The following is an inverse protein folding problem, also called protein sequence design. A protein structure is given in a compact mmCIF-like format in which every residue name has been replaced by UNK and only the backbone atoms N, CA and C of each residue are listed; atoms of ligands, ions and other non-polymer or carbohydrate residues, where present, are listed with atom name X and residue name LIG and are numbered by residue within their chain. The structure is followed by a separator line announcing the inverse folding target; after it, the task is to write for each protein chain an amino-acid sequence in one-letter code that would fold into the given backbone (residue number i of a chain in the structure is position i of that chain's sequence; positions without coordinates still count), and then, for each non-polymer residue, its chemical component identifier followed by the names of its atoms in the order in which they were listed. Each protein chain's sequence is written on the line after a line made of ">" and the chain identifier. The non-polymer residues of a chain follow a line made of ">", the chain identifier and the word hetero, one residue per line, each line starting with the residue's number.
data_IF_525427586569
#
_entry.id   IF_525427586569
#
_cell.length_a   1.000
_cell.length_b   1.000
_cell.length_c   1.000
_cell.angle_alpha   90.00
_cell.angle_beta   90.00
_cell.angle_gamma   90.00
#
_symmetry.space_group_name_H-M   'P 1'
#
loop_
_entity.id
_entity.type
_entity.pdbx_description
1 polymer ?
#
# COMPACT_ATOMS: atom_id res chain seq x y z
N UNK A 1 23.42 -12.18 -2.15
CA UNK A 1 23.25 -11.20 -2.48
C UNK A 1 21.60 -10.08 -2.14
N UNK A 2 21.87 -9.14 -1.73
CA UNK A 2 20.64 -8.21 -1.32
C UNK A 2 19.81 -8.02 -2.80
N UNK A 3 18.64 -8.69 -2.99
CA UNK A 3 17.50 -8.68 -4.30
C UNK A 3 17.46 -6.43 -3.91
N UNK A 4 18.35 -6.23 -4.53
CA UNK A 4 18.02 -4.60 -4.85
C UNK A 4 16.29 -4.65 -5.26
N UNK A 5 15.67 -3.51 -4.67
CA UNK A 5 14.52 -3.46 -4.59
C UNK A 5 14.09 -2.91 -6.65
N UNK A 6 13.57 -2.85 -7.48
CA UNK A 6 13.68 -2.86 -8.61
C UNK A 6 13.45 -1.66 -8.61
N UNK A 7 14.67 -0.79 -8.96
CA UNK A 7 14.14 0.36 -9.31
C UNK A 7 13.53 1.22 -9.63
N UNK A 8 12.66 2.29 -9.13
CA UNK A 8 11.39 2.68 -10.20
C UNK A 8 11.37 2.69 -11.48
N UNK A 9 12.55 3.41 -11.87
CA UNK A 9 12.77 3.58 -13.56
C UNK A 9 12.31 2.30 -14.37
N UNK A 10 12.32 1.21 -13.83
CA UNK A 10 12.63 0.14 -14.83
C UNK A 10 11.31 0.43 -16.03
N UNK A 11 10.35 1.03 -15.89
CA UNK A 11 8.94 1.30 -16.51
C UNK A 11 9.33 2.24 -17.76
N UNK A 12 10.70 2.75 -17.36
CA UNK A 12 10.84 3.91 -18.26
C UNK A 12 11.91 3.18 -19.68
N UNK A 13 12.16 2.13 -19.59
CA UNK A 13 13.03 0.73 -20.21
C UNK A 13 12.11 0.05 -21.83
N UNK A 14 12.51 -0.04 -22.67
CA UNK A 14 11.86 -1.32 -23.37
C UNK A 14 11.92 -2.77 -22.96
N UNK A 15 11.34 -3.59 -22.21
CA UNK A 15 11.20 -4.96 -21.61
C UNK A 15 12.05 -6.14 -22.50
N UNK A 16 11.83 -5.55 -24.03
CA UNK A 16 12.50 -6.73 -24.83
C UNK A 16 14.16 -6.54 -25.13
N UNK A 17 14.32 -4.73 -25.29
CA UNK A 17 15.70 -4.67 -25.47
C UNK A 17 16.41 -4.16 -24.54
N UNK A 18 15.91 -3.65 -23.26
CA UNK A 18 16.27 -3.13 -22.16
C UNK A 18 17.05 -2.19 -22.63
N UNK A 19 16.77 -0.80 -23.57
CA UNK A 19 17.12 0.26 -23.97
C UNK A 19 16.37 1.22 -23.03
N UNK A 20 16.37 2.36 -22.67
CA UNK A 20 15.46 3.34 -22.41
C UNK A 20 14.61 3.94 -23.79
N UNK A 21 13.30 4.25 -23.58
CA UNK A 21 12.38 4.96 -24.33
C UNK A 21 13.38 5.94 -24.82
N UNK A 22 13.16 6.49 -26.44
CA UNK A 22 13.50 7.76 -26.85
C UNK A 22 12.44 8.18 -27.82
N UNK A 23 12.76 9.55 -28.33
CA UNK A 23 11.49 10.39 -29.05
C UNK A 23 11.77 9.75 -30.45
N UNK A 24 12.75 8.82 -30.74
CA UNK A 24 12.89 8.33 -32.15
C UNK A 24 12.67 7.04 -32.25
N UNK A 25 13.35 5.85 -32.72
CA UNK A 25 12.92 4.22 -33.37
C UNK A 25 12.81 3.93 -31.66
N UNK A 26 12.77 3.72 -30.75
CA UNK A 26 12.87 3.44 -29.44
C UNK A 26 11.45 4.26 -28.76
N UNK A 27 10.52 5.08 -29.41
CA UNK A 27 9.26 5.38 -29.07
C UNK A 27 8.37 4.44 -28.14
N UNK A 28 8.04 4.58 -26.95
CA UNK A 28 7.30 3.94 -26.19
C UNK A 28 5.72 3.54 -27.18
N UNK A 29 5.19 2.47 -27.41
CA UNK A 29 4.18 1.86 -27.51
C UNK A 29 3.36 1.30 -26.68
N UNK A 30 2.35 2.06 -26.16
CA UNK A 30 1.30 1.02 -25.10
C UNK A 30 0.34 0.40 -25.56
N UNK A 31 0.21 -1.30 -25.61
CA UNK A 31 -0.90 -1.81 -25.77
C UNK A 31 -2.32 -2.21 -25.44
N UNK A 32 -3.31 -2.36 -25.65
CA UNK A 32 -4.73 -2.95 -25.07
C UNK A 32 -4.72 -3.25 -24.10
N UNK A 33 -3.57 -4.44 -24.00
CA UNK A 33 -3.25 -5.21 -22.94
C UNK A 33 -2.84 -4.41 -22.03
N UNK A 34 -2.18 -3.39 -22.03
CA UNK A 34 -1.09 -2.56 -20.62
C UNK A 34 0.24 -2.63 -21.01
N UNK A 35 0.60 -3.19 -21.62
CA UNK A 35 2.02 -3.51 -21.48
C UNK A 35 2.68 -2.60 -22.69
N UNK A 36 3.99 -1.81 -22.52
CA UNK A 36 4.52 -1.02 -23.12
C UNK A 36 6.00 -1.48 -23.60
N UNK A 37 5.75 -1.44 -25.28
CA UNK A 37 7.58 -1.75 -26.19
C UNK A 37 7.60 -0.59 -26.88
N UNK A 38 9.22 -0.74 -27.25
CA UNK A 38 9.18 0.32 -28.31
C UNK A 38 8.73 -0.27 -29.27
N UNK A 39 8.49 0.89 -30.50
CA UNK A 39 8.08 0.98 -31.85
C UNK A 39 9.06 -0.10 -32.44
N UNK A 40 10.41 0.29 -32.47
CA UNK A 40 11.52 -0.82 -33.13
C UNK A 40 11.79 -2.54 -32.90
N UNK A 41 10.89 -2.82 -31.79
CA UNK A 41 10.55 -3.86 -31.38
C UNK A 41 9.54 -4.62 -31.46
N UNK A 42 8.61 -4.39 -31.45
CA UNK A 42 7.08 -4.18 -32.06
C UNK A 42 6.93 -4.41 -33.75
N UNK A 43 7.78 -3.65 -34.05
CA UNK A 43 8.41 -3.53 -35.99
C UNK A 43 8.37 -5.00 -35.92
N UNK A 44 9.28 -5.98 -35.19
CA UNK A 44 9.90 -6.82 -35.62
C UNK A 44 9.42 -8.04 -35.25
N UNK A 45 8.21 -7.74 -34.86
CA UNK A 45 7.18 -8.80 -34.39
C UNK A 45 6.83 -9.69 -35.47
N UNK A 46 6.76 -11.03 -35.93
CA UNK A 46 5.92 -11.77 -37.11
C UNK A 46 4.34 -11.52 -36.61
N UNK A 47 4.02 -11.38 -35.56
CA UNK A 47 2.55 -11.72 -35.06
C UNK A 47 2.04 -9.97 -35.03
N UNK A 48 0.98 -9.92 -34.81
CA UNK A 48 0.16 -8.67 -34.09
C UNK A 48 -0.60 -9.15 -32.87
N UNK A 49 0.46 -9.54 -31.96
CA UNK A 49 0.57 -10.22 -30.61
C UNK A 49 0.97 -9.76 -29.80
N UNK A 50 0.82 -9.01 -28.26
CA UNK A 50 1.45 -8.81 -27.48
C UNK A 50 2.22 -9.41 -27.11
N UNK A 51 3.71 -9.81 -26.52
CA UNK A 51 4.69 -10.72 -27.06
C UNK A 51 4.83 -11.27 -25.65
N UNK A 52 4.18 -10.41 -24.17
CA UNK A 52 3.86 -11.04 -22.98
C UNK A 52 2.63 -11.69 -22.30
N UNK A 53 1.61 -11.02 -23.41
CA UNK A 53 0.04 -12.22 -23.12
C UNK A 53 -0.63 -12.46 -24.01
N UNK A 54 -0.10 -12.26 -25.10
CA UNK A 54 -0.41 -12.71 -26.34
C UNK A 54 -1.92 -12.26 -26.85
N UNK A 55 -2.24 -11.32 -26.41
CA UNK A 55 -3.29 -10.27 -26.79
C UNK A 55 -3.19 -9.69 -28.03
N UNK A 56 -3.76 -9.93 -29.02
CA UNK A 56 -4.06 -9.68 -30.37
C UNK A 56 -3.79 -8.47 -30.40
N UNK A 57 -3.34 -7.48 -31.18
CA UNK A 57 -3.38 -5.64 -31.44
C UNK A 57 -4.54 -5.59 -32.96
N UNK A 58 -5.49 -5.14 -32.14
CA UNK A 58 -6.49 -4.89 -33.22
C UNK A 58 -6.16 -3.58 -34.37
N UNK A 59 -4.67 -3.17 -34.05
CA UNK A 59 -4.49 -1.15 -34.91
C UNK A 59 -3.12 -1.70 -35.25
N UNK A 60 -3.21 -1.37 -36.70
CA UNK A 60 -1.99 -1.85 -36.99
C UNK A 60 -0.65 -0.46 -36.51
N UNK A 61 0.61 -1.11 -36.01
CA UNK A 61 1.64 -0.34 -35.29
C UNK A 61 1.54 1.11 -35.95
N UNK A 62 1.64 1.75 -37.09
CA UNK A 62 1.49 3.23 -37.23
C UNK A 62 0.34 3.88 -36.74
N UNK A 63 -0.92 2.87 -36.93
CA UNK A 63 -1.66 3.35 -36.01
C UNK A 63 -1.76 4.10 -34.69
N UNK A 64 -0.99 2.67 -33.95
CA UNK A 64 -0.93 3.40 -31.96
C UNK A 64 -0.01 4.18 -32.12
N UNK A 65 -0.69 5.33 -31.09
CA UNK A 65 0.40 6.29 -30.80
C UNK A 65 1.57 6.29 -29.57
N UNK A 66 2.57 6.96 -29.73
CA UNK A 66 3.47 6.87 -28.69
C UNK A 66 2.98 7.70 -27.27
N UNK A 67 3.57 6.69 -26.52
CA UNK A 67 3.53 6.89 -25.08
C UNK A 67 4.13 8.67 -24.54
N UNK A 68 3.22 9.51 -24.78
CA UNK A 68 4.06 10.89 -24.16
C UNK A 68 4.21 11.45 -22.89
N UNK A 69 3.29 10.69 -22.15
CA UNK A 69 3.65 10.87 -20.60
C UNK A 69 4.80 9.49 -20.51
N UNK A 70 5.28 8.52 -20.94
CA UNK A 70 6.64 8.01 -20.65
C UNK A 70 7.58 9.18 -21.03
N UNK A 71 7.50 9.76 -22.45
CA UNK A 71 8.37 9.82 -22.98
C UNK A 71 8.74 11.64 -21.97
N UNK A 72 7.89 12.26 -21.57
CA UNK A 72 8.04 12.89 -20.46
C UNK A 72 8.26 13.06 -19.63
N UNK A 73 9.16 11.60 -18.87
CA UNK A 73 9.16 11.43 -17.94
C UNK A 73 10.82 10.78 -18.01
N UNK A 74 11.34 10.19 -19.29
CA UNK A 74 12.75 10.11 -19.79
C UNK A 74 13.33 11.06 -20.09
N UNK A 75 12.91 12.80 -20.31
CA UNK A 75 13.38 13.64 -20.24
C UNK A 75 13.68 14.42 -22.05
N UNK A 76 13.79 13.08 -22.80
CA UNK A 76 13.07 13.21 -23.93
C UNK A 76 12.32 14.55 -24.19
N UNK A 77 12.65 15.82 -23.76
CA UNK A 77 11.56 16.82 -24.08
C UNK A 77 11.55 16.71 -25.73
N UNK A 78 10.23 16.65 -26.17
CA UNK A 78 9.43 17.18 -27.04
C UNK A 78 9.56 18.74 -27.47
N UNK A 79 10.75 19.15 -27.78
CA UNK A 79 10.56 20.38 -28.08
C UNK A 79 9.63 20.31 -29.43
N UNK A 80 8.32 19.83 -29.39
CA UNK A 80 7.11 20.21 -30.41
C UNK A 80 6.36 21.29 -30.08
N UNK A 81 6.84 22.25 -30.25
CA UNK A 81 6.31 23.43 -30.27
C UNK A 81 4.54 23.02 -30.21
N UNK A 82 3.88 24.31 -29.45
CA UNK A 82 2.45 23.75 -29.44
C UNK A 82 1.77 23.87 -30.56
N UNK A 83 2.47 23.40 -31.82
CA UNK A 83 1.54 23.25 -33.48
C UNK A 83 1.81 22.38 -34.01
N UNK A 84 2.00 21.23 -33.99
CA UNK A 84 2.34 19.93 -33.88
C UNK A 84 2.26 18.52 -33.72
N UNK A 85 0.94 18.80 -33.36
CA UNK A 85 -0.13 17.27 -32.67
C UNK A 85 0.15 16.42 -33.81
N UNK A 86 1.26 15.10 -33.49
CA UNK A 86 0.59 13.89 -34.53
C UNK A 86 -0.93 14.05 -34.47
N UNK A 87 -0.95 13.55 -36.27
CA UNK A 87 -2.43 13.43 -36.32
C UNK A 87 -2.82 12.70 -35.35
N UNK A 88 -4.47 12.91 -35.06
CA UNK A 88 -4.98 12.60 -34.26
C UNK A 88 -5.24 10.37 -34.63
N UNK A 89 -5.16 9.90 -33.77
CA UNK A 89 -5.26 8.67 -34.09
C UNK A 89 -6.84 8.22 -34.57
N UNK A 90 -7.00 6.99 -35.14
CA UNK A 90 -8.20 6.77 -35.37
C UNK A 90 -9.52 6.97 -34.43
N UNK A 91 -9.48 8.37 -34.26
CA UNK A 91 -10.83 8.53 -32.89
C UNK A 91 -11.56 9.11 -33.37
N UNK A 92 -12.92 9.03 -33.55
CA UNK A 92 -14.11 9.70 -33.92
C UNK A 92 -13.93 11.44 -33.82
N UNK A 93 -14.02 12.09 -34.59
CA UNK A 93 -14.00 13.49 -34.98
C UNK A 93 -15.01 14.33 -32.98
N UNK A 94 -16.16 13.23 -32.51
CA UNK A 94 -16.80 13.96 -31.49
C UNK A 94 -15.86 13.28 -30.34
N UNK A 95 -15.17 12.37 -30.15
CA UNK A 95 -14.42 11.87 -28.77
C UNK A 95 -12.96 12.45 -29.07
N UNK A 96 -12.44 13.42 -29.96
CA UNK A 96 -11.35 13.75 -30.08
C UNK A 96 -10.74 15.06 -29.50
N UNK A 97 -11.61 15.60 -28.73
CA UNK A 97 -11.77 16.36 -27.14
C UNK A 97 -11.48 15.98 -26.20
N UNK A 98 -12.09 14.93 -26.08
CA UNK A 98 -12.02 14.27 -24.39
C UNK A 98 -10.85 13.21 -24.44
N UNK A 99 -10.58 12.81 -25.70
CA UNK A 99 -8.91 11.78 -25.77
C UNK A 99 -8.11 12.84 -25.65
N UNK A 100 -8.01 13.96 -26.46
CA UNK A 100 -6.65 14.84 -26.36
C UNK A 100 -6.56 15.29 -24.52
N UNK A 101 -7.86 15.51 -23.75
CA UNK A 101 -7.69 16.02 -22.33
C UNK A 101 -7.82 14.67 -21.52
N UNK A 102 -7.64 13.90 -21.64
CA UNK A 102 -7.12 12.72 -21.19
C UNK A 102 -5.85 12.31 -21.28
N UNK A 103 -5.02 12.59 -22.61
CA UNK A 103 -3.89 12.29 -22.64
C UNK A 103 -2.83 13.55 -21.92
N UNK A 104 -3.73 14.56 -22.11
CA UNK A 104 -2.90 16.01 -21.38
C UNK A 104 -3.02 15.27 -19.71
N UNK A 105 -3.81 15.01 -19.24
CA UNK A 105 -4.35 14.60 -17.80
C UNK A 105 -3.50 13.82 -16.99
N UNK A 106 -3.10 12.56 -18.10
CA UNK A 106 -2.17 11.56 -18.05
C UNK A 106 -0.72 12.30 -18.07
N UNK A 107 -0.03 12.74 -18.95
CA UNK A 107 0.78 13.12 -19.04
C UNK A 107 1.30 14.12 -17.70
N UNK A 108 0.65 15.21 -16.90
CA UNK A 108 0.27 15.79 -16.59
C UNK A 108 0.32 15.21 -14.81
N UNK A 109 -0.51 14.17 -14.74
CA UNK A 109 -0.15 12.95 -13.73
C UNK A 109 1.08 12.39 -13.38
N UNK A 110 2.00 11.99 -15.02
CA UNK A 110 3.37 11.75 -14.98
C UNK A 110 4.42 12.65 -14.46
N UNK A 111 4.34 13.63 -14.35
CA UNK A 111 5.68 14.50 -14.18
C UNK A 111 5.26 14.38 -12.17
N UNK A 112 4.02 13.63 -11.64
CA UNK A 112 4.55 13.64 -10.20
C UNK A 112 5.28 12.18 -9.51
N UNK A 113 5.66 11.53 -11.03
CA UNK A 113 7.21 10.21 -10.46
C UNK A 113 8.44 10.91 -10.79
N UNK A 114 8.57 12.27 -11.34
CA UNK A 114 9.84 12.78 -11.81
C UNK A 114 10.49 13.10 -9.57
N UNK A 115 11.43 12.67 -9.63
CA UNK A 115 12.22 13.13 -8.24
C UNK A 115 12.04 14.54 -8.62
N UNK A 116 11.31 14.88 -6.92
CA UNK A 116 11.66 16.72 -6.47
C UNK A 116 13.18 16.76 -6.28
N UNK A 117 14.04 17.41 -7.22
CA UNK A 117 15.25 17.72 -6.78
C UNK A 117 15.08 18.81 -6.19
N UNK A 118 14.70 18.88 -4.50
CA UNK A 118 15.46 19.93 -3.64
C UNK A 118 16.92 19.94 -3.64
N UNK A 119 17.49 21.34 -3.48
CA UNK A 119 18.34 21.60 -2.79
C UNK A 119 18.37 21.49 -1.50
N UNK A 120 18.87 19.97 -0.73
CA UNK A 120 19.27 20.01 0.79
C UNK A 120 18.99 18.11 1.34
N UNK A 121 20.47 17.96 1.24
CA UNK A 121 21.21 16.77 2.07
C UNK A 121 20.01 15.64 1.79
N UNK A 122 20.38 14.76 0.67
CA UNK A 122 20.60 13.18 1.64
C UNK A 122 18.68 12.83 1.21
N UNK A 123 18.62 12.17 0.01
CA UNK A 123 17.21 11.40 -0.21
C UNK A 123 16.47 12.15 -1.25
N UNK A 124 16.00 11.71 -2.13
CA UNK A 124 15.03 11.89 -3.33
C UNK A 124 14.10 11.58 -2.72
N UNK A 125 13.63 12.18 -1.72
CA UNK A 125 11.94 11.43 -1.39
C UNK A 125 10.90 11.95 -2.34
N UNK A 126 10.33 11.07 -2.96
CA UNK A 126 9.12 10.30 -4.22
C UNK A 126 7.70 11.29 -3.27
N UNK A 127 6.82 12.41 -3.79
CA UNK A 127 5.89 12.81 -2.79
C UNK A 127 4.73 11.59 -3.02
N UNK A 128 4.68 10.85 -3.65
CA UNK A 128 3.59 9.73 -3.88
C UNK A 128 4.38 8.44 -2.97
N UNK A 129 3.57 7.90 -2.18
CA UNK A 129 3.49 6.56 -1.51
C UNK A 129 4.23 5.45 -2.89
N UNK A 130 4.90 4.26 -2.45
CA UNK A 130 5.16 3.09 -2.99
C UNK A 130 3.70 2.38 -4.08
N UNK A 131 2.88 2.51 -3.31
CA UNK A 131 1.39 1.71 -3.85
C UNK A 131 0.75 3.21 -4.72
N UNK A 132 0.79 4.26 -4.92
CA UNK A 132 0.40 5.20 -5.44
C UNK A 132 1.31 5.30 -6.69
N UNK A 133 2.83 5.29 -6.75
CA UNK A 133 3.38 5.19 -7.71
C UNK A 133 2.95 4.18 -9.31
N UNK A 134 3.17 2.65 -7.95
CA UNK A 134 2.32 1.51 -9.61
C UNK A 134 1.29 1.77 -9.67
N UNK A 135 0.22 2.42 -9.24
CA UNK A 135 -0.69 2.55 -9.41
C UNK A 135 -1.15 3.63 -10.93
N UNK A 136 -0.18 5.00 -10.70
CA UNK A 136 0.31 6.13 -11.11
C UNK A 136 0.72 5.00 -12.87
N UNK A 137 1.96 4.24 -12.73
CA UNK A 137 2.66 4.03 -13.48
C UNK A 137 1.35 2.95 -14.40
N UNK A 138 0.54 2.23 -13.54
CA UNK A 138 -0.49 1.40 -14.52
C UNK A 138 -1.14 2.34 -15.22
N UNK A 139 -1.55 3.54 -14.78
CA UNK A 139 -2.44 4.77 -15.74
C UNK A 139 -1.58 5.03 -16.67
N UNK A 140 -0.54 5.41 -16.62
CA UNK A 140 0.25 5.45 -17.68
C UNK A 140 0.66 4.53 -18.96
N UNK A 141 0.74 3.69 -18.38
CA UNK A 141 1.33 2.16 -19.12
C UNK A 141 -0.40 2.22 -19.96
N UNK A 142 -2.11 2.63 -20.17
CA UNK A 142 -2.98 2.57 -20.84
C UNK A 142 -2.72 3.43 -22.13
N UNK A 143 -3.42 2.63 -23.60
CA UNK A 143 -3.25 3.63 -24.24
C UNK A 143 -4.97 3.66 -24.80
N UNK A 144 -5.41 4.94 -25.35
CA UNK A 144 -6.17 4.99 -25.06
C UNK A 144 -7.40 4.74 -26.96
N UNK A 145 -6.83 4.18 -27.62
CA UNK A 145 -7.06 4.34 -29.24
C UNK A 145 -8.29 3.59 -29.14
N UNK A 146 -8.00 1.87 -28.41
CA UNK A 146 -9.17 0.92 -28.02
C UNK A 146 -9.66 0.91 -26.87
N UNK A 147 -10.71 -0.25 -27.13
CA UNK A 147 -11.99 0.13 -26.02
C UNK A 147 -11.37 -0.40 -24.96
N UNK A 148 -10.58 -1.46 -25.24
CA UNK A 148 -10.20 -2.28 -23.92
C UNK A 148 -8.98 -1.59 -23.30
N UNK A 149 -8.32 -0.36 -24.14
CA UNK A 149 -7.02 0.60 -23.54
C UNK A 149 -7.83 1.24 -22.75
N UNK A 150 -9.05 1.97 -23.40
CA UNK A 150 -9.61 2.83 -22.27
C UNK A 150 -10.44 1.94 -21.17
N UNK A 151 -11.27 1.10 -21.50
CA UNK A 151 -11.97 0.06 -20.09
C UNK A 151 -10.71 -0.06 -18.81
N UNK A 152 -9.39 -0.13 -19.28
CA UNK A 152 -8.03 -0.24 -18.43
C UNK A 152 -7.72 1.11 -17.74
N UNK A 153 -7.74 1.76 -18.61
CA UNK A 153 -7.35 3.62 -18.00
C UNK A 153 -8.49 3.92 -17.15
N UNK A 154 -10.20 3.80 -17.49
CA UNK A 154 -11.39 4.02 -16.22
C UNK A 154 -10.73 3.53 -15.29
N UNK A 155 -10.69 1.82 -15.04
CA UNK A 155 -10.33 1.02 -14.12
C UNK A 155 -8.87 1.58 -13.25
N UNK A 156 -7.96 1.78 -14.13
CA UNK A 156 -6.57 2.83 -13.08
C UNK A 156 -6.11 3.53 -12.78
N UNK A 157 -7.29 4.88 -13.65
CA UNK A 157 -7.63 6.41 -12.64
C UNK A 157 -8.91 6.22 -11.38
N UNK A 158 -10.14 5.30 -11.64
CA UNK A 158 -10.65 4.94 -10.41
C UNK A 158 -9.76 4.56 -9.04
N UNK A 159 -8.83 3.35 -9.53
CA UNK A 159 -8.31 2.66 -8.52
C UNK A 159 -7.19 4.13 -7.72
N UNK A 160 -6.60 4.38 -9.20
CA UNK A 160 -5.48 5.87 -8.29
C UNK A 160 -6.46 6.75 -7.43
N UNK A 161 -7.59 7.10 -7.69
CA UNK A 161 -8.32 8.01 -6.78
C UNK A 161 -8.70 7.44 -5.93
N UNK A 162 -9.21 6.44 -5.70
CA UNK A 162 -9.50 6.15 -4.65
C UNK A 162 -8.31 5.42 -3.23
N UNK A 163 -7.56 5.46 -3.97
CA UNK A 163 -5.88 5.48 -2.74
C UNK A 163 -5.56 6.46 -2.52
N UNK A 164 -5.51 7.78 -3.63
CA UNK A 164 -5.54 9.02 -3.33
C UNK A 164 -6.46 9.62 -2.05
N UNK A 165 -7.52 9.51 -2.26
CA UNK A 165 -8.36 9.71 -1.06
C UNK A 165 -8.07 8.94 -0.30
N UNK A 166 -7.98 7.70 0.04
CA UNK A 166 -7.96 6.90 1.58
C UNK A 166 -6.49 7.71 1.85
N UNK A 167 -5.35 7.93 1.49
CA UNK A 167 -4.03 8.63 1.84
C UNK A 167 -4.66 10.36 2.62
N UNK A 168 -5.46 10.84 2.13
CA UNK A 168 -5.67 12.27 1.97
C UNK A 168 -6.28 12.07 3.45
N UNK A 169 -7.24 11.40 3.87
CA UNK A 169 -8.28 11.09 5.07
C UNK A 169 -7.46 10.40 5.59
N UNK A 170 -6.20 9.28 5.77
CA UNK A 170 -5.54 9.05 7.22
C UNK A 170 -3.83 9.94 7.36
N UNK A 171 -4.11 10.97 6.50
CA UNK A 171 -3.03 12.03 6.47
C UNK A 171 -3.73 13.09 7.71
N UNK A 172 -5.46 13.49 7.74
CA UNK A 172 -5.52 14.83 7.82
C UNK A 172 -6.16 13.86 9.16
N UNK A 173 -6.20 12.49 9.50
CA UNK A 173 -6.74 12.38 10.96
C UNK A 173 -6.17 12.81 12.05
N UNK A 174 -6.91 13.04 13.06
CA UNK A 174 -6.72 13.82 14.65
C UNK A 174 -6.11 12.65 14.85
N UNK A 175 -4.90 13.02 15.38
CA UNK A 175 -3.68 12.02 16.17
C UNK A 175 -4.16 11.58 17.45
N UNK A 176 -4.89 12.90 18.41
CA UNK A 176 -5.13 12.21 19.60
C UNK A 176 -6.53 11.69 19.68
N UNK A 177 -7.32 12.03 18.89
CA UNK A 177 -8.73 11.25 18.50
C UNK A 177 -8.54 9.80 18.26
N UNK A 178 -7.64 9.69 17.35
CA UNK A 178 -7.63 8.59 16.80
C UNK A 178 -6.51 7.60 17.88
N UNK A 179 -6.26 7.87 18.57
CA UNK A 179 -4.93 6.94 19.79
C UNK A 179 -6.28 7.05 20.99
N UNK A 180 -7.21 7.67 21.26
CA UNK A 180 -8.40 7.62 22.43
C UNK A 180 -9.14 6.78 21.74
N UNK A 181 -9.54 6.65 20.62
CA UNK A 181 -10.53 5.66 19.95
C UNK A 181 -9.95 4.63 20.26
N UNK A 182 -8.63 4.14 19.79
CA UNK A 182 -8.04 2.99 19.54
C UNK A 182 -7.82 2.07 21.13
N UNK A 183 -7.88 3.22 21.75
CA UNK A 183 -7.28 2.46 23.04
C UNK A 183 -8.87 2.50 24.07
N UNK A 184 -9.88 2.91 23.69
CA UNK A 184 -10.63 2.89 24.05
C UNK A 184 -11.47 1.25 23.46
N UNK A 185 -11.29 1.09 22.17
CA UNK A 185 -11.58 -0.24 21.75
C UNK A 185 -10.89 -1.38 21.65
N UNK A 186 -9.46 -1.26 22.54
CA UNK A 186 -8.58 -2.13 23.35
C UNK A 186 -9.30 -2.82 24.46
N UNK A 187 -9.67 -1.34 25.35
CA UNK A 187 -9.82 -1.79 26.55
C UNK A 187 -11.50 -2.69 26.72
N UNK A 188 -12.22 -1.80 25.76
CA UNK A 188 -13.32 -2.55 25.36
C UNK A 188 -13.84 -4.38 25.36
N UNK A 189 -12.72 -4.93 24.96
CA UNK A 189 -12.57 -6.02 24.64
C UNK A 189 -11.52 -6.65 26.24
N UNK A 190 -11.35 -5.94 27.08
CA UNK A 190 -10.94 -6.78 28.41
C UNK A 190 -8.76 -6.77 27.87
N UNK A 191 -8.74 -6.01 27.33
CA UNK A 191 -7.26 -5.78 27.10
C UNK A 191 -6.39 -4.61 27.10
N UNK A 192 -5.25 -4.34 27.32
CA UNK A 192 -4.22 -2.48 27.63
C UNK A 192 -3.57 -3.20 27.21
N UNK A 193 -2.79 -1.77 26.58
CA UNK A 193 -1.50 -1.50 26.02
C UNK A 193 -1.45 -0.09 27.30
N UNK A 194 0.08 -0.36 27.70
CA UNK A 194 0.34 0.28 28.65
C UNK A 194 2.05 1.17 28.52
N UNK A 195 1.58 1.63 27.35
CA UNK A 195 3.21 1.98 26.06
C UNK A 195 3.99 1.12 25.51
N UNK A 196 4.63 2.29 24.54
CA UNK A 196 6.29 1.13 24.32
C UNK A 196 6.64 0.59 24.85
N UNK A 197 7.54 1.43 25.69
CA UNK A 197 8.65 0.33 26.32
C UNK A 197 8.11 -0.42 27.80
N UNK A 198 7.22 -0.12 28.40
CA UNK A 198 6.67 -1.27 29.35
C UNK A 198 6.07 -2.36 28.53
N UNK A 199 5.15 -1.76 27.56
CA UNK A 199 4.87 -3.01 27.30
C UNK A 199 5.84 -3.98 26.35
N UNK A 200 6.93 -3.59 25.91
CA UNK A 200 8.01 -4.25 25.70
C UNK A 200 8.63 -5.19 26.57
N UNK A 201 8.73 -4.21 27.74
CA UNK A 201 9.10 -5.17 29.45
C UNK A 201 8.75 -6.66 29.56
N UNK A 202 7.26 -6.35 29.49
CA UNK A 202 5.78 -7.31 29.53
C UNK A 202 6.15 -8.52 28.88
N UNK A 203 6.07 -8.38 27.66
CA UNK A 203 6.63 -9.05 26.40
C UNK A 203 7.94 -9.88 26.37
N UNK A 204 9.07 -9.40 26.76
CA UNK A 204 10.36 -9.90 27.22
C UNK A 204 9.71 -10.52 28.38
N UNK A 205 9.26 -10.22 29.63
CA UNK A 205 9.33 -10.98 30.79
C UNK A 205 8.01 -11.89 31.03
N UNK A 206 7.55 -12.07 29.62
CA UNK A 206 6.56 -13.36 29.39
C UNK A 206 7.18 -14.51 28.61
N UNK A 207 8.06 -13.87 27.76
CA UNK A 207 9.21 -14.92 26.59
C UNK A 207 9.80 -15.59 28.06
N UNK A 208 10.20 -14.93 29.23
CA UNK A 208 11.53 -15.23 29.57
C UNK A 208 11.02 -16.64 30.40
N UNK A 209 9.58 -16.36 30.80
CA UNK A 209 9.22 -17.05 31.78
C UNK A 209 8.32 -18.50 31.35
N UNK A 210 8.35 -18.65 29.82
CA UNK A 210 7.50 -19.40 29.42
C UNK A 210 8.30 -19.92 27.77
N UNK A 211 9.55 -19.34 27.34
CA UNK A 211 10.45 -19.87 26.23
C UNK A 211 10.52 -21.08 26.61
N UNK A 212 11.02 -21.70 27.13
CA UNK A 212 11.23 -23.24 27.70
C UNK A 212 10.18 -24.69 27.45
N UNK A 213 8.86 -23.82 27.17
CA UNK A 213 8.04 -24.83 27.20
C UNK A 213 7.32 -25.18 28.44
N UNK A 214 7.61 -24.25 29.55
CA UNK A 214 6.79 -24.42 31.08
C UNK A 214 5.47 -23.95 31.00
N UNK A 215 4.53 -24.25 31.69
CA UNK A 215 3.01 -24.18 31.97
C UNK A 215 2.80 -23.57 33.02
N UNK A 216 2.26 -22.02 33.26
CA UNK A 216 2.06 -21.63 34.09
C UNK A 216 0.41 -21.06 34.54
N UNK A 217 0.17 -21.19 35.73
CA UNK A 217 -1.74 -20.88 35.70
C UNK A 217 -1.68 -19.11 35.60
N UNK A 218 -2.37 -18.13 35.06
CA UNK A 218 -2.55 -17.39 35.09
C UNK A 218 -1.53 -16.18 35.89
N UNK A 219 -2.43 -16.60 37.26
CA UNK A 219 -2.42 -16.07 38.36
C UNK A 219 -0.38 -15.67 38.32
N UNK A 220 0.14 -16.84 38.34
CA UNK A 220 1.53 -16.84 38.42
C UNK A 220 1.98 -16.26 37.97
N UNK A 221 2.07 -16.18 36.40
CA UNK A 221 2.25 -15.11 35.28
C UNK A 221 2.33 -14.07 35.34
N UNK A 222 1.38 -13.91 35.77
CA UNK A 222 0.92 -12.13 36.52
C UNK A 222 1.84 -11.52 37.56
N UNK A 223 1.66 -12.73 38.36
CA UNK A 223 2.30 -12.32 39.72
C UNK A 223 3.94 -11.97 39.22
N UNK A 224 4.75 -12.88 38.38
CA UNK A 224 6.06 -13.35 38.27
C UNK A 224 6.56 -11.57 37.40
N UNK A 225 5.73 -11.42 36.17
CA UNK A 225 6.06 -9.97 35.28
C UNK A 225 5.65 -8.75 36.29
N UNK A 226 4.77 -8.52 37.05
CA UNK A 226 4.57 -7.51 37.97
C UNK A 226 5.54 -7.34 39.00
N UNK A 227 6.14 -8.47 39.60
CA UNK A 227 7.65 -8.36 40.64
C UNK A 227 8.98 -8.05 40.17
N UNK A 228 8.85 -8.07 38.58
CA UNK A 228 10.24 -7.98 37.89
C UNK A 228 9.85 -6.83 37.36
N UNK A 229 8.52 -6.20 37.06
CA UNK A 229 8.34 -4.75 36.38
C UNK A 229 8.69 -3.52 37.50
N UNK A 230 7.84 -4.04 38.38
CA UNK A 230 7.74 -3.29 39.95
C UNK A 230 9.14 -1.88 39.65
N UNK A 231 10.35 -2.73 39.77
CA UNK A 231 11.01 -1.41 40.18
C UNK A 231 11.47 -0.62 39.13
N UNK A 232 11.07 -0.73 38.04
CA UNK A 232 11.40 -0.12 36.46
C UNK A 232 10.03 0.70 36.35
N UNK A 233 9.12 0.17 36.69
CA UNK A 233 7.69 0.48 36.57
C UNK A 233 6.83 0.51 37.76
N UNK A 234 6.79 1.38 38.65
CA UNK A 234 6.13 1.70 39.75
C UNK A 234 4.70 1.41 39.79
N UNK A 235 3.83 1.75 38.22
CA UNK A 235 2.63 2.04 37.90
C UNK A 235 2.28 0.77 37.46
N UNK A 236 3.23 -0.57 37.66
CA UNK A 236 2.43 -2.09 37.04
C UNK A 236 1.50 -2.36 37.96
N UNK A 237 0.45 -2.73 37.51
CA UNK A 237 -0.51 -3.34 38.72
C UNK A 237 -0.54 -5.24 37.95
N UNK A 238 -1.32 -5.62 38.73
CA UNK A 238 -2.18 -7.00 38.23
C UNK A 238 -2.92 -6.82 37.52
N UNK A 239 -3.78 -6.06 37.43
CA UNK A 239 -4.86 -5.92 36.71
C UNK A 239 -4.12 -5.46 35.71
N UNK A 240 -3.54 -4.53 35.18
CA UNK A 240 -3.02 -3.73 34.14
C UNK A 240 -2.06 -5.20 33.41
N UNK A 241 -0.88 -6.23 34.41
CA UNK A 241 -0.62 -6.87 33.24
C UNK A 241 -1.63 -7.74 33.15
N UNK A 242 -2.35 -8.49 34.12
CA UNK A 242 -3.76 -9.09 33.32
C UNK A 242 -4.25 -8.96 31.93
N UNK A 243 -4.37 -7.52 31.39
CA UNK A 243 -5.07 -7.52 30.45
C UNK A 243 -4.07 -7.41 29.25
N UNK A 244 -2.68 -7.15 29.97
CA UNK A 244 -1.95 -7.28 28.70
C UNK A 244 -1.78 -8.80 28.37
N UNK A 245 -1.41 -10.00 29.26
CA UNK A 245 -1.70 -11.77 29.78
C UNK A 245 -3.41 -11.30 28.39
N UNK A 246 -4.41 -10.99 28.38
CA UNK A 246 -5.51 -11.41 27.83
C UNK A 246 -5.37 -11.39 25.98
N UNK A 247 -4.50 -9.90 26.21
CA UNK A 247 -4.40 -9.93 24.74
C UNK A 247 -3.52 -11.18 24.07
N UNK A 248 -2.74 -11.12 23.97
CA UNK A 248 -1.79 -12.26 24.19
C UNK A 248 -2.89 -14.07 24.10
N UNK A 249 -3.88 -13.86 25.02
CA UNK A 249 -4.31 -15.02 24.65
C UNK A 249 -5.55 -14.88 23.74
N UNK A 250 -6.27 -13.67 23.86
CA UNK A 250 -6.91 -13.37 22.28
C UNK A 250 -6.01 -13.71 21.19
N UNK A 251 -5.02 -13.17 20.94
CA UNK A 251 -3.82 -13.50 19.80
C UNK A 251 -3.59 -15.29 19.65
N UNK A 252 -4.28 -15.96 20.62
CA UNK A 252 -4.29 -17.46 20.71
C UNK A 252 -2.60 -17.72 20.65
N UNK A 253 -1.99 -16.78 21.24
CA UNK A 253 -0.86 -16.86 21.72
C UNK A 253 0.19 -18.46 22.36
N UNK A 254 -1.09 -18.72 23.58
CA UNK A 254 -0.94 -19.99 24.22
C UNK A 254 -2.18 -20.91 24.21
N UNK A 255 -1.32 -22.00 24.48
CA UNK A 255 -1.69 -23.56 24.80
C UNK A 255 -2.16 -23.90 26.63
N UNK A 256 -3.90 -24.15 26.27
CA UNK A 256 -3.87 -23.72 27.38
C UNK A 256 -4.75 -25.58 27.68
N UNK A 257 -4.22 -25.85 28.94
CA UNK A 257 -4.17 -27.01 29.54
C UNK A 257 -5.27 -27.38 31.01
N UNK A 258 -6.42 -27.99 31.38
CA UNK A 258 -6.93 -28.15 32.45
C UNK A 258 -6.04 -29.14 33.26
N UNK A 259 -6.15 -28.64 34.47
CA UNK A 259 -5.85 -29.28 35.68
C UNK A 259 -6.72 -29.83 36.67
N UNK A 260 -6.48 -31.19 37.03
CA UNK A 260 -7.47 -31.30 37.84
C UNK A 260 -7.65 -31.10 39.12
N UNK A 261 -8.41 -29.90 39.20
CA UNK A 261 -8.36 -28.57 40.29
C UNK A 261 -8.48 -27.24 39.34
N UNK A 262 -9.11 -26.51 39.99
CA UNK A 262 -9.66 -25.17 39.29
C UNK A 262 -8.95 -24.11 38.40
N UNK A 263 -7.42 -24.64 38.43
CA UNK A 263 -6.89 -23.74 37.36
C UNK A 263 -6.12 -24.02 36.36
N UNK A 264 -6.75 -23.43 35.20
CA UNK A 264 -5.70 -23.93 33.67
C UNK A 264 -4.49 -23.54 33.57
N UNK A 265 -3.45 -23.82 33.05
CA UNK A 265 -2.36 -23.41 32.61
C UNK A 265 -2.16 -23.55 31.66
N UNK A 266 -1.32 -21.90 31.67
CA UNK A 266 -1.18 -21.78 29.79
C UNK A 266 0.45 -21.96 29.72
N UNK A 267 0.60 -22.24 28.32
CA UNK A 267 2.17 -22.51 27.68
C UNK A 267 2.05 -22.03 26.43
N UNK A 268 3.04 -21.54 26.34
CA UNK A 268 3.62 -20.31 25.00
C UNK A 268 3.42 -21.26 24.28
N UNK A 269 2.80 -21.25 22.78
CA UNK A 269 2.66 -22.41 21.67
C UNK A 269 4.08 -22.14 20.97
N UNK A 270 4.71 -22.85 20.70
CA UNK A 270 6.52 -23.30 19.86
C UNK A 270 6.66 -22.27 18.87
N UNK A 271 5.25 -21.99 17.97
CA UNK A 271 5.68 -21.01 16.83
C UNK A 271 5.96 -19.01 17.27
N UNK A 272 5.42 -19.08 18.81
CA UNK A 272 6.08 -17.62 19.43
C UNK A 272 6.56 -17.61 20.60
N UNK A 273 7.81 -18.91 20.98
CA UNK A 273 8.92 -18.41 21.75
C UNK A 273 9.96 -17.83 20.98
N UNK A 274 9.89 -16.72 20.27
CA UNK A 274 11.15 -15.86 20.02
C UNK A 274 9.96 -14.72 20.22
N UNK A 275 10.78 -13.42 20.66
CA UNK A 275 10.30 -12.18 20.88
C UNK A 275 9.89 -11.53 19.60
N UNK A 276 10.39 -11.80 18.31
CA UNK A 276 9.63 -11.18 16.72
C UNK A 276 8.28 -12.14 16.68
N UNK A 277 8.18 -13.22 17.05
CA UNK A 277 7.03 -14.02 16.44
C UNK A 277 5.80 -13.54 17.36
N UNK A 278 6.15 -13.30 18.73
CA UNK A 278 5.08 -12.84 20.05
C UNK A 278 4.63 -11.30 19.59
N UNK A 279 5.34 -10.85 19.40
CA UNK A 279 5.29 -9.41 19.27
C UNK A 279 4.59 -8.67 18.14
N UNK A 280 4.90 -9.92 17.29
CA UNK A 280 4.33 -9.70 15.40
C UNK A 280 3.10 -9.91 16.07
N UNK A 281 2.37 -11.04 16.90
CA UNK A 281 1.24 -11.65 16.74
C UNK A 281 0.79 -10.61 18.25
N UNK A 282 1.13 -10.17 19.02
CA UNK A 282 0.27 -9.40 19.89
C UNK A 282 0.23 -7.84 18.72
N UNK A 283 0.91 -7.42 17.98
CA UNK A 283 0.55 -6.07 17.52
C UNK A 283 -0.51 -6.39 16.25
N UNK A 284 -0.38 -7.86 15.65
CA UNK A 284 -1.46 -7.95 14.76
C UNK A 284 -2.91 -8.07 15.38
N UNK A 285 -3.06 -8.54 16.43
CA UNK A 285 -4.37 -8.28 17.26
C UNK A 285 -4.70 -6.97 17.63
N UNK A 286 -3.46 -5.97 18.13
CA UNK A 286 -4.60 -4.86 18.10
C UNK A 286 -4.79 -4.20 16.94
N UNK A 287 -4.28 -4.73 15.50
CA UNK A 287 -4.39 -4.22 14.43
C UNK A 287 -6.04 -4.73 13.91
N UNK A 288 -6.45 -6.08 14.19
CA UNK A 288 -7.74 -6.72 14.34
C UNK A 288 -8.37 -5.83 15.08
N UNK A 289 -8.48 -5.60 16.41
CA UNK A 289 -9.37 -5.02 17.35
C UNK A 289 -9.76 -3.05 16.94
N UNK A 290 -8.78 -2.77 15.66
CA UNK A 290 -8.86 -1.97 15.37
C UNK A 290 -9.67 -1.65 14.08
N UNK A 291 -9.32 -2.81 13.39
CA UNK A 291 -10.14 -2.71 12.18
C UNK A 291 -11.84 -3.32 12.32
N UNK A 292 -11.98 -4.44 13.42
CA UNK A 292 -13.26 -4.22 13.92
C UNK A 292 -14.17 -3.11 14.59
N UNK A 293 -13.36 -2.50 15.26
CA UNK A 293 -14.24 -1.08 15.93
C UNK A 293 -14.50 -0.24 14.64
N UNK A 294 -13.70 -0.72 13.23
CA UNK A 294 -13.76 0.51 11.82
C UNK A 294 -12.79 1.61 12.38
N UNK A 295 -11.45 1.87 13.03
CA UNK A 295 -10.35 2.24 12.63
C UNK A 295 -9.83 2.73 11.28
N UNK A 296 -9.14 3.14 10.77
CA UNK A 296 -8.25 3.18 9.99
C UNK A 296 -7.33 3.78 10.23
N UNK A 297 -6.26 3.22 10.30
CA UNK A 297 -4.85 4.00 10.69
C UNK A 297 -3.57 3.53 9.89
N UNK A 298 -3.01 4.63 9.12
CA UNK A 298 -1.81 4.21 8.80
C UNK A 298 -0.69 3.46 8.81
N UNK A 299 0.23 2.94 8.84
CA UNK A 299 1.42 2.64 8.96
C UNK A 299 2.33 3.03 9.41
N UNK A 300 2.82 4.27 9.06
CA UNK A 300 3.31 5.31 10.51
C UNK A 300 2.92 5.64 11.72
N UNK A 301 1.73 6.33 11.41
CA UNK A 301 1.05 6.22 12.51
C UNK A 301 0.75 5.08 13.80
N UNK A 302 0.79 3.51 13.42
CA UNK A 302 1.12 2.63 13.85
C UNK A 302 2.23 2.71 14.72
N UNK A 303 3.47 2.49 13.69
CA UNK A 303 4.46 2.63 14.43
C UNK A 303 4.69 3.48 15.61
N UNK A 304 4.51 4.99 15.05
CA UNK A 304 4.28 5.80 16.85
C UNK A 304 3.32 5.39 17.58
N UNK A 305 2.28 5.08 17.35
CA UNK A 305 1.23 4.87 18.67
C UNK A 305 1.70 3.03 19.30
N UNK A 306 2.40 2.07 18.74
CA UNK A 306 3.30 0.83 19.13
C UNK A 306 4.60 0.50 19.89
N UNK A 307 5.35 1.86 19.12
CA UNK A 307 6.73 1.93 19.09
C UNK A 307 7.31 3.08 19.86
N UNK A 308 6.63 4.13 19.17
CA UNK A 308 7.02 5.89 20.00
C UNK A 308 7.78 6.46 18.79
N UNK A 309 7.92 5.44 17.50
CA UNK A 309 8.61 5.77 16.74
C UNK A 309 8.64 5.61 15.15
N UNK A 310 8.74 6.41 14.34
CA UNK A 310 8.23 5.59 13.09
C UNK A 310 9.56 4.40 12.03
N UNK A 311 10.11 4.23 12.65
CA UNK A 311 11.42 2.97 12.12
C UNK A 311 10.57 1.12 11.83
N UNK A 312 9.52 1.50 12.47
CA UNK A 312 8.60 0.13 12.58
C UNK A 312 7.67 0.47 11.58
N UNK A 313 7.09 1.22 10.31
CA UNK A 313 6.33 1.34 9.49
C UNK A 313 6.21 0.05 8.36
N UNK A 314 7.78 -0.46 7.91
CA UNK A 314 7.52 -1.64 7.21
C UNK A 314 7.12 -2.37 7.52
N UNK A 315 7.31 -2.90 9.46
CA UNK A 315 6.44 -4.19 9.75
C UNK A 315 5.10 -4.05 9.67
N UNK A 316 4.71 -2.63 10.41
CA UNK A 316 3.49 -2.36 10.54
C UNK A 316 2.31 -2.61 9.24
N UNK A 317 2.94 -1.82 7.92
CA UNK A 317 3.01 -2.50 7.15
C UNK A 317 2.22 -3.80 6.30
N UNK A 318 2.96 -4.80 6.67
CA UNK A 318 3.37 -6.56 6.41
C UNK A 318 1.83 -6.74 7.80
N UNK A 319 1.69 -5.93 8.63
CA UNK A 319 0.88 -6.92 9.64
C UNK A 319 -0.84 -6.51 8.73
N UNK A 320 -0.53 -5.44 8.40
CA UNK A 320 -1.88 -5.01 7.70
C UNK A 320 -2.27 -5.55 6.08
N UNK A 321 -1.26 -5.60 5.62
CA UNK A 321 -1.76 -6.33 4.19
C UNK A 321 -2.02 -8.17 4.90
N UNK A 322 -1.41 -8.49 5.43
CA UNK A 322 -2.16 -9.91 5.81
C UNK A 322 -3.77 -9.89 6.80
N UNK A 323 -3.76 -8.61 7.24
CA UNK A 323 -5.21 -8.97 7.79
C UNK A 323 -6.41 -8.20 6.90
N UNK A 324 -5.73 -7.48 5.95
CA UNK A 324 -6.86 -7.00 4.82
C UNK A 324 -7.09 -8.47 3.94
N UNK A 325 -8.20 -8.83 4.43
CA UNK A 325 -8.60 -9.18 2.94
C UNK A 325 -9.49 -8.45 1.73
N UNK A 326 -9.21 -8.77 0.69
CA UNK A 326 -10.08 -7.81 -0.36
C UNK A 326 -11.58 -6.89 -0.13
N UNK A 327 -12.22 -7.92 0.26
CA UNK A 327 -13.46 -7.73 0.79
C UNK A 327 -13.88 -6.62 1.25
N UNK A 328 -13.20 -5.98 2.70
CA UNK A 328 -13.88 -4.97 3.07
C UNK A 328 -13.47 -3.29 2.46
N UNK A 329 -13.23 -3.24 1.63
CA UNK A 329 -13.03 -1.93 1.06
C UNK A 329 -13.92 -0.99 0.33
N UNK A 330 -14.60 -1.88 0.02
CA UNK A 330 -15.99 -1.95 -0.78
C UNK A 330 -17.08 -0.57 -0.18
N UNK A 331 -17.43 -1.03 1.09
CA UNK A 331 -18.59 -0.19 1.98
C UNK A 331 -17.69 1.16 2.94
N UNK A 332 -16.65 1.34 3.03
CA UNK A 332 -16.28 2.77 3.58
C UNK A 332 -15.72 3.70 2.71
N UNK A 333 -15.64 3.52 1.54
CA UNK A 333 -15.41 4.87 0.61
C UNK A 333 -16.70 5.46 -0.35
N UNK A 334 -17.89 4.70 -0.22
CA UNK A 334 -18.97 5.47 -0.31
C UNK A 334 -19.10 6.94 0.33
N UNK A 335 -19.00 7.01 1.70
CA UNK A 335 -19.25 7.94 2.74
C UNK A 335 -18.61 9.71 2.64
N UNK A 336 -17.15 8.88 2.27
CA UNK A 336 -16.14 10.33 1.50
C UNK A 336 -16.23 10.64 0.51
N UNK A 337 -17.16 10.14 -0.27
CA UNK A 337 -16.35 10.41 -2.05
C UNK A 337 -17.08 12.00 -2.59
N UNK A 338 -17.99 12.56 -1.43
CA UNK A 338 -18.85 13.47 -2.21
C UNK A 338 -18.03 15.01 -2.38
N UNK A 339 -16.86 14.91 -2.18
CA UNK A 339 -15.75 16.07 -2.16
C UNK A 339 -14.78 16.08 -3.19
N UNK A 340 -14.26 14.88 -3.45
CA UNK A 340 -13.11 14.70 -4.44
C UNK A 340 -13.80 14.44 -5.37
N UNK A 341 -15.29 13.73 -5.60
CA UNK A 341 -15.89 13.68 -6.98
C UNK A 341 -16.00 14.47 -8.51
N UNK A 342 -15.80 15.67 -8.08
CA UNK A 342 -15.98 16.37 -8.84
C UNK A 342 -14.82 16.79 -9.65
N UNK A 343 -13.84 16.64 -9.34
CA UNK A 343 -12.58 16.50 -9.61
C UNK A 343 -12.35 15.17 -10.95
N UNK A 344 -12.10 14.29 -10.14
CA UNK A 344 -11.81 12.71 -10.53
C UNK A 344 -12.98 12.05 -11.83
N UNK A 345 -14.37 12.46 -11.28
CA UNK A 345 -15.23 12.75 -11.92
C UNK A 345 -15.21 13.39 -13.65
N UNK A 346 -14.99 14.44 -13.25
CA UNK A 346 -14.33 14.81 -14.55
C UNK A 346 -13.81 14.12 -15.67
N UNK A 347 -12.77 13.77 -14.97
CA UNK A 347 -11.51 12.95 -15.71
C UNK A 347 -12.56 11.33 -15.90
N UNK A 348 -13.07 10.88 -15.16
CA UNK A 348 -13.92 9.75 -15.59
C UNK A 348 -14.90 10.11 -16.76
N UNK A 349 -15.97 10.81 -16.41
CA UNK A 349 -16.47 11.54 -17.86
C UNK A 349 -16.11 11.57 -18.76
N UNK A 350 -14.54 12.00 -19.01
CA UNK A 350 -13.81 12.11 -20.41
C UNK A 350 -13.23 11.09 -20.75
N UNK A 351 -13.05 10.22 -20.07
CA UNK A 351 -12.47 8.74 -20.45
C UNK A 351 -14.01 7.60 -20.79
N UNK A 352 -14.90 7.89 -20.04
CA UNK A 352 -15.98 7.43 -20.27
C UNK A 352 -16.93 8.05 -21.74
N UNK A 353 -17.07 9.15 -22.07
CA UNK A 353 -17.67 9.76 -22.92
C UNK A 353 -17.20 9.37 -24.05
N UNK A 354 -15.68 8.77 -24.33
CA UNK A 354 -15.21 7.73 -25.56
C UNK A 354 -16.13 6.65 -26.02
N UNK A 355 -17.23 6.55 -25.03
CA UNK A 355 -17.61 5.25 -25.56
C UNK A 355 -18.23 5.44 -27.20
#
# INVERSE_FOLDING_TARGET
>A
MPIQAPQWTEFLSCPICCHEFDSGQRGPISLGCGHTVCRACLAKLQRNQCPYDQTVMRLELDQLPVNGALLSLVGAGTSVEEGELPPPPPVPATHSRNYLMAVKCIKDLALFLKPFSGTGTNGSTSLLSRPMQRKLVTLINCQLVEDEGRARAVRAARSLGERTVTELILQHQNHQQLSANLWAAVRARGCQFLGPAMQEEVLKLVLLALEDGSALSRKVLVMFVVQRLEPHFPQASKTSIGHVVQLLYRASCFKVSKREGDSSLMQLKEEFRTYEALRREHDAQIVQIATEAGLRIAPDQWSSLLYGDTAHKSHMQSIIDKLQTPQSFGQSVQTGLCAVETCWLKVLDHLEGVK
#
